data_IF_012090239679
#
_entry.id   IF_012090239679
#
_cell.length_a   1.000
_cell.length_b   1.000
_cell.length_c   1.000
_cell.angle_alpha   90.00
_cell.angle_beta   90.00
_cell.angle_gamma   90.00
#
_symmetry.space_group_name_H-M   'P 1'
#
loop_
_entity.id
_entity.type
_entity.pdbx_description
1 polymer ?
#
# COMPACT_ATOMS: atom_id res chain seq x y z
N UNK A 1 13.49 -7.31 8.65
CA UNK A 1 12.99 -7.85 7.45
C UNK A 1 13.45 -8.27 6.72
N UNK A 2 12.96 -9.80 5.87
CA UNK A 2 14.31 -10.46 4.48
C UNK A 2 13.73 -8.94 3.51
N UNK A 3 14.86 -8.24 3.05
CA UNK A 3 14.33 -7.21 1.89
C UNK A 3 13.92 -8.12 0.95
N UNK A 4 14.99 -9.20 -0.15
CA UNK A 4 14.52 -9.67 -0.86
C UNK A 4 13.19 -9.97 -0.92
N UNK A 5 12.34 -10.64 -0.04
CA UNK A 5 11.04 -11.30 0.33
C UNK A 5 10.16 -10.22 -0.28
N UNK A 6 10.36 -8.88 0.48
CA UNK A 6 9.59 -7.64 0.38
C UNK A 6 9.29 -7.82 -0.81
N UNK A 7 10.65 -7.40 -2.05
CA UNK A 7 10.46 -6.57 -3.26
C UNK A 7 10.30 -7.89 -3.88
N UNK A 8 10.26 -8.92 -3.99
CA UNK A 8 9.47 -10.09 -5.11
C UNK A 8 7.98 -10.00 -4.78
N UNK A 9 7.30 -9.88 -3.34
CA UNK A 9 5.93 -9.94 -3.74
C UNK A 9 5.43 -8.71 -3.96
N UNK A 10 6.27 -7.44 -3.80
CA UNK A 10 5.26 -6.03 -4.46
C UNK A 10 5.57 -5.86 -5.90
N UNK A 11 6.97 -6.64 -6.34
CA UNK A 11 7.19 -7.28 -8.02
C UNK A 11 6.15 -7.67 -8.30
N UNK A 12 6.11 -8.64 -7.60
CA UNK A 12 4.79 -9.81 -7.99
C UNK A 12 3.27 -9.11 -8.37
N UNK A 13 2.70 -8.58 -7.06
CA UNK A 13 1.83 -7.78 -7.41
C UNK A 13 1.39 -6.76 -8.28
N UNK A 14 2.73 -6.30 -8.56
CA UNK A 14 2.65 -5.23 -9.98
C UNK A 14 2.73 -5.73 -11.41
N UNK A 15 3.06 -6.93 -11.29
CA UNK A 15 3.04 -7.71 -12.42
C UNK A 15 1.46 -8.54 -12.63
N UNK A 16 0.91 -9.02 -11.85
CA UNK A 16 -0.18 -9.43 -11.75
C UNK A 16 -1.40 -8.52 -11.83
N UNK A 17 -1.39 -7.19 -11.31
CA UNK A 17 -2.73 -6.28 -11.55
C UNK A 17 -2.16 -5.55 -12.68
N UNK A 18 -0.78 -5.04 -13.64
CA UNK A 18 -0.73 -4.86 -14.03
C UNK A 18 -0.48 -3.19 -14.17
N UNK A 19 -0.29 -3.13 -12.96
CA UNK A 19 -0.52 -0.94 -12.54
C UNK A 19 0.56 -0.57 -12.89
N UNK A 20 0.44 0.75 -12.12
CA UNK A 20 1.52 1.19 -12.78
C UNK A 20 2.64 1.47 -11.49
N UNK A 21 2.27 1.63 -10.37
CA UNK A 21 3.32 1.23 -9.07
C UNK A 21 2.26 0.93 -8.08
N UNK A 22 3.24 0.08 -7.20
CA UNK A 22 2.86 -0.85 -5.92
C UNK A 22 3.92 -0.40 -4.89
N UNK A 23 3.20 -0.14 -3.78
CA UNK A 23 4.11 0.08 -2.75
C UNK A 23 3.17 -1.05 -1.57
N UNK A 24 4.47 -0.82 -0.65
CA UNK A 24 4.35 -1.60 0.81
C UNK A 24 5.10 -0.64 2.03
N UNK A 25 4.02 -0.13 2.67
CA UNK A 25 4.25 0.48 3.99
C UNK A 25 3.72 0.02 5.06
N UNK A 26 5.30 -0.08 5.82
CA UNK A 26 5.12 -0.55 7.28
C UNK A 26 5.14 0.61 8.21
N UNK A 27 4.38 0.24 9.86
CA UNK A 27 4.73 1.33 10.85
C UNK A 27 5.91 1.27 11.43
N UNK A 28 6.34 2.26 11.42
CA UNK A 28 7.79 2.36 12.03
C UNK A 28 8.04 2.39 13.41
N UNK A 29 8.04 1.43 14.51
CA UNK A 29 7.52 1.80 16.15
C UNK A 29 8.31 2.69 17.03
N UNK A 30 9.42 3.44 15.96
CA UNK A 30 10.11 4.58 16.90
C UNK A 30 9.87 5.48 16.57
N UNK A 31 8.81 6.04 15.44
CA UNK A 31 7.88 7.45 15.28
C UNK A 31 6.81 7.31 15.08
N UNK A 32 6.02 5.84 14.48
CA UNK A 32 4.77 5.97 14.45
C UNK A 32 4.26 5.90 13.04
N UNK A 33 5.28 6.40 11.91
CA UNK A 33 5.21 6.75 10.64
C UNK A 33 5.25 5.74 9.96
N UNK A 34 5.00 5.43 9.09
CA UNK A 34 4.77 4.62 7.98
C UNK A 34 5.72 4.76 6.16
N UNK A 35 6.52 5.01 6.57
CA UNK A 35 7.63 4.83 5.85
C UNK A 35 7.55 3.61 4.06
N UNK A 36 7.82 4.02 3.00
CA UNK A 36 8.06 2.98 2.21
C UNK A 36 9.10 2.06 2.28
N UNK A 37 8.72 0.62 2.51
CA UNK A 37 10.12 -0.31 2.58
C UNK A 37 10.08 -1.14 1.26
N UNK A 38 8.79 -1.32 0.53
CA UNK A 38 9.20 -1.83 -0.86
C UNK A 38 8.33 -1.24 -1.51
N UNK A 39 8.60 -1.43 -3.02
CA UNK A 39 8.33 -0.51 -3.76
C UNK A 39 8.44 -1.10 -5.27
N UNK A 40 7.73 -1.40 -5.98
CA UNK A 40 7.73 -1.40 -7.81
C UNK A 40 7.10 -0.50 -8.48
N UNK A 41 7.64 -0.58 -9.66
CA UNK A 41 6.79 0.69 -10.78
C UNK A 41 7.12 0.62 -11.81
N UNK A 42 6.44 0.62 -13.08
CA UNK A 42 6.69 0.44 -14.57
C UNK A 42 7.15 1.54 -14.64
N UNK A 43 8.34 1.03 -15.97
CA UNK A 43 8.94 1.84 -16.79
C UNK A 43 8.48 3.03 -16.90
N UNK A 44 8.81 4.78 -16.62
CA UNK A 44 9.10 5.79 -16.41
C UNK A 44 8.05 6.24 -15.63
N UNK A 45 7.65 5.22 -14.62
CA UNK A 45 6.48 5.55 -13.56
C UNK A 45 7.07 6.16 -12.48
N UNK A 46 6.92 7.13 -11.87
CA UNK A 46 7.51 7.97 -10.65
C UNK A 46 7.58 7.30 -9.78
N UNK A 47 8.69 7.03 -8.52
CA UNK A 47 9.06 6.87 -7.21
C UNK A 47 8.15 7.48 -6.51
N UNK A 48 7.70 6.78 -5.32
CA UNK A 48 7.22 7.70 -4.47
C UNK A 48 8.38 7.17 -3.20
N UNK A 49 9.27 6.26 -3.27
CA UNK A 49 10.50 6.17 -2.52
C UNK A 49 11.52 7.99 -2.59
N UNK A 50 11.36 8.38 -1.10
CA UNK A 50 12.77 9.37 -0.85
C UNK A 50 11.32 10.57 -0.99
N UNK A 51 10.04 10.14 -1.14
CA UNK A 51 8.76 11.16 -1.10
C UNK A 51 7.86 11.32 -0.40
N UNK A 52 7.43 12.21 0.10
CA UNK A 52 6.34 12.98 1.19
C UNK A 52 5.11 12.94 0.20
N UNK A 53 4.18 12.25 0.89
CA UNK A 53 2.83 12.02 0.61
C UNK A 53 2.22 12.34 1.91
N UNK A 54 2.15 14.28 2.28
CA UNK A 54 1.55 14.35 3.48
C UNK A 54 1.39 13.84 4.70
N UNK A 55 1.09 14.19 5.62
CA UNK A 55 1.04 13.29 6.80
C UNK A 55 -0.17 11.78 6.45
N UNK A 56 0.11 10.57 6.63
CA UNK A 56 -0.68 9.50 5.65
C UNK A 56 -1.55 8.68 6.93
N UNK A 57 -1.41 9.20 8.27
CA UNK A 57 -2.76 8.92 9.24
C UNK A 57 -3.89 10.30 9.05
N UNK A 58 -3.78 11.23 8.88
CA UNK A 58 -4.17 12.61 8.48
C UNK A 58 -4.78 12.09 7.35
N UNK A 59 -4.49 11.18 6.10
CA UNK A 59 -5.22 10.85 5.16
C UNK A 59 -6.62 10.48 5.12
N UNK A 60 -7.74 10.89 4.78
CA UNK A 60 -8.62 9.50 4.56
C UNK A 60 -9.10 8.64 4.13
N UNK A 61 -7.95 8.13 3.43
CA UNK A 61 -8.13 6.70 2.60
C UNK A 61 -7.52 6.15 3.40
N UNK A 62 -6.50 6.25 4.46
CA UNK A 62 -5.91 6.01 5.92
C UNK A 62 -6.50 5.38 6.76
N UNK A 63 -8.05 6.37 6.92
CA UNK A 63 -8.75 6.29 8.16
C UNK A 63 -9.67 5.32 7.62
N UNK A 64 -10.02 5.54 6.27
CA UNK A 64 -11.11 4.28 6.19
C UNK A 64 -10.23 3.06 6.26
N UNK A 65 -9.06 3.07 5.96
CA UNK A 65 -8.54 1.55 6.03
C UNK A 65 -8.58 1.06 7.38
N UNK A 66 -8.24 1.83 8.74
CA UNK A 66 -8.18 1.84 10.11
C UNK A 66 -9.29 1.42 10.31
N UNK A 67 -10.62 2.00 9.89
CA UNK A 67 -12.01 1.67 10.41
C UNK A 67 -12.34 0.63 9.88
N UNK A 68 -12.34 0.13 8.63
CA UNK A 68 -13.07 -0.85 7.95
C UNK A 68 -12.22 -2.53 8.06
N UNK A 69 -10.72 -1.98 7.73
CA UNK A 69 -9.89 -3.42 7.89
C UNK A 69 -10.15 -4.63 7.19
N UNK A 70 -10.55 -3.56 5.50
CA UNK A 70 -11.13 -4.21 4.11
C UNK A 70 -9.79 -3.69 3.49
N UNK A 71 -9.87 -4.11 1.95
CA UNK A 71 -9.27 -3.46 1.23
C UNK A 71 -10.32 -2.15 0.65
N UNK A 72 -9.82 -0.82 0.17
CA UNK A 72 -10.38 0.32 -0.34
C UNK A 72 -10.04 0.41 -1.86
N UNK A 73 -11.08 0.18 -2.78
CA UNK A 73 -11.17 0.11 -4.02
C UNK A 73 -11.48 1.35 -4.71
N UNK A 74 -10.64 2.12 -5.61
CA UNK A 74 -11.36 3.18 -6.05
C UNK A 74 -10.59 3.41 -7.45
N UNK A 75 -11.54 3.38 -8.48
CA UNK A 75 -11.61 3.19 -9.98
C UNK A 75 -11.04 4.07 -10.15
N UNK A 76 -11.21 5.88 -9.79
CA UNK A 76 -11.44 6.85 -9.98
C UNK A 76 -11.18 7.20 -9.04
N UNK A 77 -9.80 8.84 -9.05
CA UNK A 77 -9.50 9.32 -7.92
C UNK A 77 -9.98 11.16 -8.38
N UNK A 78 -10.78 10.90 -9.20
CA UNK A 78 -11.36 12.85 -9.55
C UNK A 78 -12.04 13.27 -8.61
N UNK A 79 -12.68 11.90 -8.41
CA UNK A 79 -14.37 12.22 -7.31
C UNK A 79 -14.32 11.63 -6.06
N UNK A 80 -12.74 10.55 -5.95
CA UNK A 80 -13.20 9.49 -5.16
C UNK A 80 -13.17 9.82 -3.66
N UNK A 81 -14.32 8.62 -2.92
CA UNK A 81 -15.02 8.99 -1.20
C UNK A 81 -14.37 7.42 -0.38
N UNK A 82 -13.61 7.71 -0.16
CA UNK A 82 -12.48 9.00 0.68
C UNK A 82 -11.81 9.65 -0.30
N UNK A 83 -11.34 10.59 -0.67
CA UNK A 83 -10.32 11.63 -1.30
C UNK A 83 -8.95 11.29 -1.07
N UNK A 84 -8.28 10.84 -1.92
CA UNK A 84 -7.10 10.47 -1.66
C UNK A 84 -5.78 11.78 -1.41
N UNK A 85 -5.04 11.31 -1.19
CA UNK A 85 -4.43 12.66 -0.62
C UNK A 85 -3.33 13.35 -1.93
N UNK A 86 -3.96 15.02 -2.12
CA UNK A 86 -3.77 15.73 -2.99
C UNK A 86 -2.54 15.61 -3.73
N UNK A 87 -1.40 15.42 -3.51
CA UNK A 87 0.12 14.95 -3.99
C UNK A 87 0.24 14.32 -4.43
N UNK A 88 -0.30 12.65 -4.00
CA UNK A 88 -0.45 11.15 -4.74
C UNK A 88 -0.84 11.38 -5.99
N UNK A 89 -1.86 12.53 -6.45
CA UNK A 89 -2.55 12.62 -7.63
C UNK A 89 -1.49 13.91 -8.09
N UNK A 90 -1.39 14.81 -8.12
CA UNK A 90 -0.51 15.93 -8.82
C UNK A 90 0.80 15.52 -8.52
N UNK A 91 1.25 14.94 -7.54
CA UNK A 91 2.91 14.40 -8.22
C UNK A 91 3.25 13.36 -8.55
N UNK A 92 2.78 12.28 -8.16
CA UNK A 92 3.01 11.09 -8.57
C UNK A 92 2.50 10.24 -9.22
N UNK A 93 1.23 11.30 -9.70
CA UNK A 93 0.09 10.86 -11.07
C UNK A 93 -0.60 10.22 -11.16
N UNK A 94 -0.96 9.51 -9.61
CA UNK A 94 -2.41 8.29 -9.21
C UNK A 94 -3.44 9.04 -9.82
N UNK A 95 -3.93 7.57 -11.03
CA UNK A 95 -5.80 8.28 -11.46
C UNK A 95 -6.71 7.05 -10.77
N UNK A 96 -6.05 5.80 -10.50
CA UNK A 96 -7.03 4.94 -9.56
C UNK A 96 -6.12 4.16 -8.65
N UNK A 97 -6.83 3.65 -7.66
CA UNK A 97 -6.28 2.75 -7.11
C UNK A 97 -6.91 1.77 -5.87
N UNK A 98 -6.07 0.74 -5.06
CA UNK A 98 -6.56 -0.12 -4.45
C UNK A 98 -5.73 -0.20 -3.61
N UNK A 99 -6.34 -0.25 -2.30
CA UNK A 99 -5.27 -0.44 -0.71
C UNK A 99 -5.75 -1.40 -0.32
N UNK A 100 -4.78 -2.36 0.84
CA UNK A 100 -5.63 -3.10 1.67
C UNK A 100 -4.32 -2.89 2.94
N UNK A 101 -5.32 -3.27 4.21
CA UNK A 101 -4.67 -2.83 5.63
C UNK A 101 -3.65 -4.45 6.07
N UNK A 102 -2.73 -4.37 6.18
CA UNK A 102 -1.63 -5.02 7.31
C UNK A 102 -2.19 -5.16 8.48
N UNK A 103 -3.00 -6.04 8.88
CA UNK A 103 -3.30 -6.34 10.44
C UNK A 103 -2.68 -7.07 11.46
N UNK A 104 -1.81 -6.96 12.00
CA UNK A 104 -1.69 -7.67 13.20
C UNK A 104 -2.36 -8.09 14.22
N UNK A 105 -2.04 -9.57 14.57
CA UNK A 105 -3.16 -10.59 15.27
C UNK A 105 -4.15 -10.24 16.53
N UNK A 106 -3.43 -8.82 17.50
CA UNK A 106 -4.59 -8.25 18.46
C UNK A 106 -5.25 -6.81 17.25
N UNK A 107 -5.12 -6.96 15.89
CA UNK A 107 -6.45 -6.03 14.87
C UNK A 107 -6.12 -4.48 14.99
N UNK A 108 -4.42 -4.33 14.91
CA UNK A 108 -4.32 -3.17 14.80
C UNK A 108 -3.59 -2.70 13.52
N UNK A 109 -3.58 -1.57 12.80
CA UNK A 109 -2.84 -1.66 11.57
C UNK A 109 -1.77 -1.37 11.19
N UNK A 110 -0.79 -2.42 10.95
CA UNK A 110 1.04 -2.12 11.30
C UNK A 110 0.90 -2.09 9.92
N UNK A 111 0.34 -2.05 8.48
CA UNK A 111 1.08 -1.25 7.76
C UNK A 111 0.30 -1.34 6.15
N UNK A 112 0.21 -1.11 4.86
CA UNK A 112 -0.88 -0.80 4.09
C UNK A 112 0.21 -1.22 2.92
N UNK A 113 -0.41 -2.27 2.01
CA UNK A 113 -0.03 -2.50 0.52
C UNK A 113 -1.20 -1.61 -0.20
N UNK A 114 0.02 -1.04 -1.11
CA UNK A 114 -1.11 0.27 -2.32
C UNK A 114 -0.96 -0.38 -3.75
N UNK A 115 -1.58 -0.07 -4.44
CA UNK A 115 -1.60 -0.43 -5.86
C UNK A 115 -2.19 0.95 -6.74
N UNK A 116 -1.37 1.44 -7.56
CA UNK A 116 -1.86 2.94 -8.04
C UNK A 116 -1.62 2.94 -9.55
N UNK A 117 -2.69 3.16 -10.09
CA UNK A 117 -2.46 3.47 -11.83
C UNK A 117 -2.30 4.71 -12.08
N UNK A 118 -1.61 4.89 -13.08
CA UNK A 118 -1.26 6.27 -13.60
C UNK A 118 -1.89 6.84 -15.13
N UNK A 119 -2.25 5.82 -15.55
CA UNK A 119 -2.60 6.29 -17.48
C UNK A 119 -3.88 7.28 -17.40
N UNK A 120 -4.92 6.54 -16.30
CA UNK A 120 -6.09 7.15 -16.28
C UNK A 120 -7.36 6.27 -14.75
N UNK A 121 -8.52 6.53 -15.37
CA UNK A 121 -9.37 6.27 -14.25
C UNK A 121 -9.41 4.55 -14.77
N UNK A 122 -9.16 3.54 -14.12
CA UNK A 122 -8.95 1.78 -13.95
C UNK A 122 -10.34 1.18 -13.09
N UNK A 123 -11.31 0.50 -14.01
CA UNK A 123 -12.14 -0.36 -13.27
C UNK A 123 -11.12 -1.69 -12.82
N UNK A 124 -11.17 -1.76 -11.66
CA UNK A 124 -10.15 -3.14 -10.56
C UNK A 124 -10.98 -4.56 -10.65
N UNK A 125 -10.68 -5.42 -11.87
CA UNK A 125 -11.13 -6.70 -11.83
C UNK A 125 -11.21 -7.37 -10.19
N UNK A 126 -11.85 -8.60 -9.92
CA UNK A 126 -11.65 -9.60 -9.04
C UNK A 126 -10.63 -10.21 -8.55
N UNK A 127 -9.73 -10.62 -10.10
CA UNK A 127 -8.74 -10.81 -10.23
C UNK A 127 -7.42 -9.79 -9.37
N UNK A 128 -7.60 -8.51 -9.65
CA UNK A 128 -6.81 -7.64 -8.80
C UNK A 128 -7.27 -7.46 -7.92
N UNK A 129 -8.38 -7.48 -6.88
CA UNK A 129 -8.52 -7.37 -5.57
C UNK A 129 -7.82 -8.57 -4.88
N UNK A 130 -8.18 -9.52 -5.84
CA UNK A 130 -7.53 -11.19 -5.28
C UNK A 130 -6.15 -11.10 -5.47
N UNK A 131 -5.32 -10.21 -6.05
CA UNK A 131 -3.74 -10.82 -6.28
C UNK A 131 -3.37 -9.26 -4.75
N UNK A 132 -4.10 -8.58 -4.65
CA UNK A 132 -3.96 -7.02 -3.67
C UNK A 132 -4.19 -8.38 -2.12
N UNK A 133 -5.05 -8.94 -2.10
CA UNK A 133 -5.63 -9.78 -0.68
C UNK A 133 -4.34 -10.80 -0.13
N UNK A 134 -4.19 -11.55 -1.42
CA UNK A 134 -3.08 -12.69 -1.33
C UNK A 134 -1.24 -11.80 -0.67
N UNK A 135 -1.61 -10.81 -1.57
CA UNK A 135 -0.09 -9.72 -1.61
C UNK A 135 -0.11 -9.27 0.50
N UNK A 136 -1.25 -9.07 0.78
CA UNK A 136 -1.54 -8.22 1.94
C UNK A 136 -1.32 -9.10 3.18
N UNK A 137 -1.92 -10.32 3.10
CA UNK A 137 -1.51 -11.76 3.71
C UNK A 137 -0.43 -12.07 3.52
N UNK A 138 0.15 -12.16 2.71
CA UNK A 138 1.75 -13.01 2.80
C UNK A 138 2.62 -11.64 3.85
N UNK A 139 2.60 -10.42 3.15
CA UNK A 139 2.83 -9.38 3.61
C UNK A 139 2.93 -9.20 5.34
N UNK A 140 2.07 -9.71 5.71
CA UNK A 140 1.11 -9.27 7.54
C UNK A 140 1.85 -10.19 7.89
N UNK A 141 2.02 -12.10 7.64
CA UNK A 141 2.99 -12.79 8.15
C UNK A 141 4.09 -12.09 8.33
N UNK A 142 5.00 -11.66 7.39
CA UNK A 142 6.29 -11.31 7.31
C UNK A 142 6.44 -10.11 8.05
N UNK A 143 5.64 -8.78 8.11
CA UNK A 143 5.75 -8.16 9.45
C UNK A 143 5.67 -8.77 10.90
N UNK A 144 4.61 -9.56 11.12
CA UNK A 144 3.88 -9.68 12.36
C UNK A 144 5.08 -10.80 12.94
N UNK A 145 6.05 -11.96 11.84
CA UNK A 145 7.30 -12.45 12.63
C UNK A 145 8.69 -11.30 12.94
N UNK A 146 8.14 -10.22 12.28
CA UNK A 146 10.00 -9.37 12.33
C UNK A 146 9.31 -8.89 13.95
N UNK A 147 8.26 -8.32 13.94
CA UNK A 147 7.98 -8.08 15.62
C UNK A 147 8.11 -8.86 16.85
N UNK A 148 7.73 -9.89 16.47
CA UNK A 148 7.79 -11.41 17.15
C UNK A 148 8.97 -11.84 17.91
N UNK A 149 10.01 -11.42 16.62
CA UNK A 149 11.60 -11.60 16.82
C UNK A 149 12.22 -10.88 17.61
N UNK A 150 12.25 -9.35 17.63
CA UNK A 150 12.95 -8.49 18.60
C UNK A 150 12.16 -8.58 19.72
N UNK A 151 11.27 -9.00 20.20
CA UNK A 151 10.99 -9.49 22.01
C UNK A 151 11.93 -10.37 22.14
N UNK A 152 12.91 -11.22 21.94
CA UNK A 152 13.19 -11.87 22.51
C UNK A 152 15.22 -11.90 21.82
N UNK A 153 15.64 -10.58 22.17
CA UNK A 153 17.15 -10.75 21.76
C UNK A 153 17.17 -9.65 23.40
#
# INVERSE_FOLDING_TARGET
MDQPTLDRIIERLLAETGAGRTTLRVEDPADGGFPIVAEAAAEGVRTLRGGSVGDLRAAATFQALERDRRPLVQDDLTDADPAPPPDLVALYGARAQMLAPLSAPDGHLVGIVSVHEVRGPRPWSESDVAALQRAADELAALVAAAVTGADRG
#
